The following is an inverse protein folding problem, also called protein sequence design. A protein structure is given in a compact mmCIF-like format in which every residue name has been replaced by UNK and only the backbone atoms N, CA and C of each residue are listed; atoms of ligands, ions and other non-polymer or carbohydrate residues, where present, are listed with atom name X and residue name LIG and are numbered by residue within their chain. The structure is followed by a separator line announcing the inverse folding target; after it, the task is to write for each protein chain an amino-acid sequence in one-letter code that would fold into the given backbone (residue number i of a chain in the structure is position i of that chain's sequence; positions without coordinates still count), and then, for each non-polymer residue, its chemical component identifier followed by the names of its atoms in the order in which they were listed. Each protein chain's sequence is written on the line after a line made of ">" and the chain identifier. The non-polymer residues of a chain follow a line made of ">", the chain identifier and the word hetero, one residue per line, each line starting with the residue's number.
data_IF_726389634502
#
_entry.id   IF_726389634502
#
_cell.length_a   1.000
_cell.length_b   1.000
_cell.length_c   1.000
_cell.angle_alpha   90.00
_cell.angle_beta   90.00
_cell.angle_gamma   90.00
#
_symmetry.space_group_name_H-M   'P 1'
#
loop_
_entity.id
_entity.type
_entity.pdbx_description
1 polymer ?
#
# COMPACT_ATOMS: atom_id res chain seq x y z
N UNK A 1 -41.39 29.23 28.39
CA UNK A 1 -40.94 29.89 27.54
C UNK A 1 -39.79 30.01 28.32
N UNK A 2 -38.42 29.44 27.14
CA UNK A 2 -36.86 29.57 27.92
C UNK A 2 -36.28 28.68 28.91
N UNK A 3 -35.90 27.22 28.73
CA UNK A 3 -34.69 27.13 29.33
C UNK A 3 -34.31 25.45 28.89
N UNK A 4 -34.27 25.23 28.34
CA UNK A 4 -33.71 24.02 27.37
C UNK A 4 -32.04 24.44 26.26
N UNK A 5 -31.34 25.18 26.77
CA UNK A 5 -30.59 25.44 25.23
C UNK A 5 -29.53 24.92 25.83
N UNK A 6 -29.35 24.63 27.13
CA UNK A 6 -27.42 23.79 27.43
C UNK A 6 -27.47 22.52 27.71
N UNK A 7 -28.00 22.01 26.35
CA UNK A 7 -27.15 20.24 26.18
C UNK A 7 -26.27 20.04 24.82
N UNK A 8 -24.73 20.24 25.05
CA UNK A 8 -24.32 19.71 23.54
C UNK A 8 -24.71 18.33 23.32
N UNK A 9 -25.43 17.89 22.79
CA UNK A 9 -25.23 16.76 22.47
C UNK A 9 -24.25 16.09 22.28
N UNK A 10 -23.37 14.78 23.12
CA UNK A 10 -22.21 14.61 22.30
C UNK A 10 -22.02 13.98 20.81
N UNK A 11 -21.16 14.74 20.49
CA UNK A 11 -21.00 14.17 19.28
C UNK A 11 -20.72 13.12 18.90
N UNK A 12 -21.55 12.04 18.08
CA UNK A 12 -20.87 10.55 17.63
C UNK A 12 -20.70 11.01 16.73
N UNK A 13 -18.79 11.23 16.77
CA UNK A 13 -18.08 10.81 16.13
C UNK A 13 -18.14 9.44 15.11
N UNK A 14 -18.60 9.31 14.41
CA UNK A 14 -18.62 7.83 13.50
C UNK A 14 -17.73 7.20 13.35
N UNK A 15 -18.11 6.24 14.24
CA UNK A 15 -16.09 5.05 13.99
C UNK A 15 -16.38 5.29 12.42
N UNK A 16 -15.26 5.71 11.62
CA UNK A 16 -15.01 5.57 10.62
C UNK A 16 -14.17 4.37 10.49
N UNK A 17 -14.88 3.00 9.89
CA UNK A 17 -14.37 2.17 10.00
C UNK A 17 -13.58 2.11 8.42
N UNK A 18 -12.46 2.43 8.81
CA UNK A 18 -10.70 2.03 7.42
C UNK A 18 -10.79 0.73 8.44
N UNK A 19 -11.46 -0.27 8.42
CA UNK A 19 -10.33 -1.50 8.09
C UNK A 19 -9.76 -1.18 6.96
N UNK A 20 -8.10 -1.03 7.30
CA UNK A 20 -7.51 -1.19 6.29
C UNK A 20 -7.52 -2.23 5.74
N UNK A 21 -7.39 -2.82 4.45
CA UNK A 21 -7.27 -4.17 3.91
C UNK A 21 -5.95 -4.41 3.60
N UNK A 22 -5.34 -4.83 4.85
CA UNK A 22 -3.91 -5.24 4.92
C UNK A 22 -4.28 -6.27 3.81
N UNK A 23 -3.91 -5.90 2.54
CA UNK A 23 -3.70 -7.18 1.31
C UNK A 23 -1.89 -7.48 1.78
N UNK A 24 -1.90 -9.03 2.43
CA UNK A 24 -1.36 -9.77 2.51
C UNK A 24 -0.57 -10.05 1.37
N UNK A 25 0.43 -8.79 0.92
CA UNK A 25 0.70 -9.55 -0.48
C UNK A 25 2.01 -10.23 -0.28
N UNK A 26 1.82 -11.37 -0.42
CA UNK A 26 2.33 -13.00 -0.77
C UNK A 26 3.76 -12.49 -1.58
N UNK A 27 4.79 -13.39 -0.71
CA UNK A 27 6.36 -13.30 -1.38
C UNK A 27 6.69 -14.56 -2.29
N UNK A 28 7.04 -14.36 -2.96
CA UNK A 28 7.62 -15.66 -3.68
C UNK A 28 9.16 -15.37 -4.21
N UNK A 29 10.47 -16.49 -4.04
CA UNK A 29 11.16 -16.09 -4.32
C UNK A 29 11.72 -16.73 -5.66
N UNK A 30 12.93 -15.49 -6.06
CA UNK A 30 13.10 -15.94 -7.56
C UNK A 30 14.58 -15.56 -7.46
N UNK A 31 15.18 -17.00 -8.61
CA UNK A 31 16.68 -16.88 -9.04
C UNK A 31 17.23 -16.21 -9.91
N UNK A 32 18.58 -15.66 -9.97
CA UNK A 32 19.05 -15.47 -11.05
C UNK A 32 21.04 -15.56 -10.68
N UNK A 33 21.44 -15.39 -11.88
CA UNK A 33 23.04 -15.76 -12.18
C UNK A 33 23.80 -15.12 -10.82
N UNK A 34 22.86 -13.93 -9.74
CA UNK A 34 23.52 -13.15 -8.77
C UNK A 34 22.98 -13.70 -7.54
N UNK A 35 22.05 -15.02 -7.70
CA UNK A 35 21.22 -15.52 -6.19
C UNK A 35 20.05 -15.31 -6.53
N UNK A 36 19.48 -15.22 -5.22
CA UNK A 36 17.82 -15.47 -5.16
C UNK A 36 17.80 -14.15 -4.32
N UNK A 37 16.18 -13.81 -4.82
CA UNK A 37 15.16 -12.42 -4.38
C UNK A 37 14.17 -12.89 -4.37
N UNK A 38 13.64 -11.75 -3.25
CA UNK A 38 12.51 -12.01 -3.01
C UNK A 38 11.11 -11.00 -3.50
N UNK A 39 10.26 -11.32 -4.54
CA UNK A 39 9.50 -10.58 -5.01
C UNK A 39 8.42 -10.77 -5.13
N UNK A 40 7.38 -9.49 -4.92
CA UNK A 40 6.28 -9.51 -5.14
C UNK A 40 4.98 -10.44 -5.56
N UNK A 41 4.44 -11.24 -5.06
CA UNK A 41 3.85 -12.32 -5.29
C UNK A 41 2.15 -11.67 -6.23
N UNK A 42 1.65 -10.62 -6.20
CA UNK A 42 0.95 -9.88 -6.58
C UNK A 42 1.40 -9.33 -7.89
N UNK A 43 2.63 -9.54 -8.37
CA UNK A 43 3.59 -8.90 -9.54
C UNK A 43 3.86 -10.09 -10.51
N UNK A 44 3.54 -9.86 -12.28
CA UNK A 44 4.21 -10.75 -12.72
C UNK A 44 5.69 -10.69 -13.56
N UNK A 45 6.20 -9.35 -12.54
CA UNK A 45 7.90 -9.58 -12.97
C UNK A 45 8.96 -10.21 -12.20
N UNK A 46 9.92 -10.55 -12.90
CA UNK A 46 10.74 -12.08 -11.78
C UNK A 46 11.97 -11.24 -11.65
N UNK A 47 13.46 -11.77 -10.98
CA UNK A 47 13.80 -11.16 -10.24
C UNK A 47 14.95 -10.21 -10.98
N UNK A 48 14.94 -10.12 -12.32
CA UNK A 48 15.79 -9.38 -12.87
C UNK A 48 15.32 -7.72 -12.89
N UNK A 49 14.15 -7.96 -13.05
CA UNK A 49 12.94 -6.65 -13.26
C UNK A 49 13.40 -6.23 -11.62
N UNK A 50 13.35 -7.02 -10.72
CA UNK A 50 12.39 -6.29 -8.79
C UNK A 50 14.19 -6.27 -8.98
N UNK A 51 15.32 -6.68 -9.15
CA UNK A 51 16.84 -5.68 -9.25
C UNK A 51 16.51 -4.51 -9.58
N UNK A 52 16.22 -4.51 -10.77
CA UNK A 52 16.22 -3.15 -11.67
C UNK A 52 15.64 -2.15 -10.86
N UNK A 53 14.38 -2.47 -9.42
CA UNK A 53 14.12 -1.59 -9.32
C UNK A 53 15.02 -0.72 -7.81
N UNK A 54 16.33 -1.50 -7.54
CA UNK A 54 17.21 -0.76 -6.72
C UNK A 54 17.91 0.40 -7.63
N UNK A 55 17.74 0.81 -8.97
CA UNK A 55 18.00 2.09 -9.21
C UNK A 55 16.65 3.55 -9.23
N UNK A 56 15.97 3.70 -8.20
CA UNK A 56 15.37 4.66 -7.85
C UNK A 56 15.99 6.20 -7.98
N UNK A 57 16.19 6.30 -9.30
CA UNK A 57 16.87 7.88 -9.62
C UNK A 57 15.42 8.68 -10.75
N UNK A 58 15.23 9.65 -10.11
CA UNK A 58 14.27 10.29 -10.81
C UNK A 58 12.56 9.47 -10.14
N UNK A 59 11.93 10.03 -10.90
CA UNK A 59 10.55 10.03 -11.01
C UNK A 59 10.22 9.36 -12.19
N UNK A 60 10.78 9.55 -13.29
CA UNK A 60 10.14 8.99 -14.46
C UNK A 60 9.69 7.49 -14.69
N UNK A 61 8.74 7.43 -15.28
CA UNK A 61 8.77 5.85 -15.38
C UNK A 61 8.42 5.64 -17.18
N UNK A 62 8.69 3.92 -17.80
CA UNK A 62 8.97 3.76 -18.64
C UNK A 62 7.33 4.42 -19.87
N UNK A 63 7.35 5.13 -20.70
CA UNK A 63 6.50 5.44 -21.10
C UNK A 63 5.62 4.09 -21.67
N UNK A 64 4.51 4.06 -21.93
CA UNK A 64 3.41 3.12 -22.13
C UNK A 64 2.61 2.70 -23.53
N UNK A 65 3.73 3.60 -24.21
CA UNK A 65 3.25 3.71 -25.92
C UNK A 65 1.73 4.81 -26.36
#
# INVERSE_FOLDING_TARGET
>A
MIDASLNPKPVQNHLRRQASIHHEVGIRVESDTMGDLEVASDRYYGCQTARSCNFDIGDDTMPRG
#
